data_IF_192041519100
#
_entry.id   IF_192041519100
#
_cell.length_a   1.000
_cell.length_b   1.000
_cell.length_c   1.000
_cell.angle_alpha   90.00
_cell.angle_beta   90.00
_cell.angle_gamma   90.00
#
_symmetry.space_group_name_H-M   'P 1'
#
loop_
_entity.id
_entity.type
_entity.pdbx_description
1 polymer ?
#
# COMPACT_ATOMS: atom_id res chain seq x y z
N UNK A 1 -0.55 -20.57 -8.68
CA UNK A 1 -0.85 -19.41 -9.81
C UNK A 1 0.72 -19.22 -9.93
N UNK A 2 1.67 -19.46 -11.08
CA UNK A 2 2.87 -19.22 -11.52
C UNK A 2 3.47 -17.67 -11.40
N UNK A 3 3.95 -17.39 -10.71
CA UNK A 3 4.62 -15.88 -10.79
C UNK A 3 5.71 -15.99 -12.17
N UNK A 4 5.36 -15.67 -13.42
CA UNK A 4 6.14 -15.67 -14.33
C UNK A 4 6.82 -14.29 -13.97
N UNK A 5 8.44 -14.50 -14.19
CA UNK A 5 9.18 -13.92 -14.58
C UNK A 5 9.37 -12.25 -15.26
N UNK A 6 8.82 -11.15 -15.37
CA UNK A 6 8.96 -10.68 -16.14
C UNK A 6 9.48 -10.04 -17.23
N UNK A 7 10.75 -10.39 -17.18
CA UNK A 7 11.83 -10.81 -18.19
C UNK A 7 11.06 -11.49 -19.54
N UNK A 8 10.85 -13.08 -18.39
CA UNK A 8 10.28 -14.13 -19.40
C UNK A 8 8.76 -13.35 -20.02
N UNK A 9 7.69 -12.69 -19.80
CA UNK A 9 6.56 -12.16 -20.28
C UNK A 9 7.03 -11.22 -21.55
N UNK A 10 8.16 -10.70 -21.35
CA UNK A 10 8.51 -9.89 -22.67
C UNK A 10 9.05 -10.57 -23.71
N UNK A 11 9.83 -11.64 -23.40
CA UNK A 11 10.46 -12.43 -24.78
C UNK A 11 9.00 -13.87 -25.17
N UNK A 12 8.41 -14.24 -24.47
CA UNK A 12 6.78 -14.76 -24.63
C UNK A 12 5.94 -13.56 -26.01
N UNK A 13 5.86 -12.24 -25.05
CA UNK A 13 5.12 -11.76 -26.03
C UNK A 13 6.14 -11.45 -27.71
N UNK A 14 7.18 -11.63 -27.69
CA UNK A 14 8.29 -11.31 -28.58
C UNK A 14 7.98 -12.81 -29.56
N UNK A 15 7.92 -13.74 -28.73
CA UNK A 15 7.79 -15.27 -29.90
C UNK A 15 6.52 -14.76 -30.79
N UNK A 16 5.02 -14.26 -29.84
CA UNK A 16 4.07 -14.38 -30.77
C UNK A 16 3.64 -13.86 -31.74
N UNK A 17 4.98 -12.54 -31.92
CA UNK A 17 4.87 -11.83 -33.38
C UNK A 17 5.35 -12.29 -34.26
N UNK A 18 6.20 -13.39 -34.46
CA UNK A 18 7.10 -13.85 -35.38
C UNK A 18 6.51 -14.75 -36.34
N UNK A 19 5.44 -15.54 -35.72
CA UNK A 19 5.58 -17.10 -36.49
C UNK A 19 4.53 -17.07 -36.83
N UNK A 20 3.69 -17.36 -38.56
CA UNK A 20 2.36 -17.53 -38.99
C UNK A 20 1.79 -18.77 -38.77
N UNK A 21 1.08 -19.34 -38.17
CA UNK A 21 0.56 -20.32 -37.76
C UNK A 21 -0.15 -21.29 -39.02
N UNK A 22 0.21 -22.29 -39.50
CA UNK A 22 -0.47 -23.32 -39.99
C UNK A 22 -0.90 -24.19 -39.63
N UNK A 23 -2.26 -24.68 -39.78
CA UNK A 23 -2.71 -25.77 -38.85
C UNK A 23 -3.66 -26.94 -39.93
N UNK A 24 -3.68 -28.31 -39.42
CA UNK A 24 -4.42 -29.13 -40.34
C UNK A 24 -5.05 -29.99 -39.27
N UNK A 25 -5.98 -29.98 -39.33
CA UNK A 25 -7.26 -31.04 -39.15
C UNK A 25 -7.25 -32.97 -38.76
N UNK A 26 -7.70 -33.29 -38.63
CA UNK A 26 -8.72 -34.82 -39.04
C UNK A 26 -8.08 -35.72 -39.46
N UNK A 27 -8.38 -36.95 -39.11
CA UNK A 27 -10.17 -37.14 -38.57
C UNK A 27 -9.74 -38.83 -37.58
N UNK A 28 -10.97 -39.34 -37.49
CA UNK A 28 -11.61 -40.56 -37.07
C UNK A 28 -11.66 -41.59 -37.69
N UNK A 29 -11.58 -43.11 -37.21
CA UNK A 29 -12.24 -44.42 -38.00
C UNK A 29 -11.82 -44.96 -37.13
N UNK A 30 -13.05 -46.55 -37.22
CA UNK A 30 -12.93 -47.41 -36.41
C UNK A 30 -13.37 -48.92 -36.83
N UNK A 31 -13.47 -49.92 -36.45
CA UNK A 31 -13.74 -50.77 -35.56
C UNK A 31 -13.43 -52.14 -35.94
N UNK A 32 -14.05 -52.61 -34.92
CA UNK A 32 -14.53 -54.37 -35.55
C UNK A 32 -13.64 -55.67 -35.35
N UNK A 33 -14.29 -56.63 -35.05
CA UNK A 33 -13.71 -58.10 -34.34
C UNK A 33 -12.74 -59.33 -34.99
N UNK A 34 -12.03 -60.31 -34.48
CA UNK A 34 -12.29 -61.47 -34.61
C UNK A 34 -10.82 -62.38 -34.98
N UNK A 35 -10.96 -63.49 -34.54
CA UNK A 35 -10.14 -65.06 -34.91
C UNK A 35 -8.65 -64.58 -34.30
N UNK A 36 -8.21 -65.47 -33.20
CA UNK A 36 -7.26 -65.93 -32.33
C UNK A 36 -5.93 -66.44 -33.97
N UNK A 37 -4.95 -65.87 -33.77
CA UNK A 37 -3.49 -66.92 -34.35
C UNK A 37 -2.73 -66.55 -33.39
N UNK A 38 -1.41 -67.50 -33.94
CA UNK A 38 -1.00 -68.18 -32.55
C UNK A 38 0.32 -66.96 -32.24
N UNK A 39 1.51 -67.03 -31.48
CA UNK A 39 2.67 -66.28 -30.66
C UNK A 39 3.16 -65.90 -31.64
N UNK A 40 2.95 -64.79 -32.43
CA UNK A 40 3.98 -64.14 -33.49
C UNK A 40 5.18 -63.64 -32.87
N UNK A 41 6.22 -64.26 -33.22
CA UNK A 41 7.59 -63.74 -32.55
C UNK A 41 8.01 -62.25 -33.09
N UNK A 42 7.93 -61.29 -32.40
CA UNK A 42 7.86 -60.22 -32.09
C UNK A 42 8.40 -59.31 -33.59
N UNK A 43 7.92 -58.69 -34.01
CA UNK A 43 8.40 -58.07 -35.26
C UNK A 43 9.36 -56.72 -34.98
N UNK A 44 10.55 -57.35 -34.67
CA UNK A 44 11.95 -56.82 -34.07
C UNK A 44 12.03 -55.45 -35.41
N UNK A 45 12.31 -55.71 -36.31
CA UNK A 45 12.39 -54.94 -37.45
C UNK A 45 11.36 -53.82 -37.88
N UNK A 46 9.85 -53.79 -37.44
CA UNK A 46 8.90 -52.82 -37.41
C UNK A 46 9.42 -51.80 -36.08
N UNK A 47 9.76 -51.87 -35.04
CA UNK A 47 10.38 -51.65 -33.91
C UNK A 47 11.81 -50.74 -34.02
N UNK A 48 12.25 -51.62 -34.69
CA UNK A 48 13.71 -50.78 -35.64
C UNK A 48 13.86 -50.06 -36.99
N UNK A 49 12.58 -49.65 -37.98
CA UNK A 49 12.44 -48.96 -38.99
C UNK A 49 11.77 -47.64 -38.05
N UNK A 50 10.56 -47.72 -36.98
CA UNK A 50 10.19 -46.60 -36.18
C UNK A 50 11.48 -45.71 -35.36
N UNK A 51 12.35 -46.76 -34.66
CA UNK A 51 13.51 -45.73 -33.77
C UNK A 51 14.52 -45.29 -35.73
N UNK A 52 14.59 -45.97 -36.21
CA UNK A 52 15.26 -45.22 -37.54
C UNK A 52 14.31 -43.45 -37.99
N UNK A 53 12.99 -43.86 -38.43
CA UNK A 53 12.57 -43.03 -38.53
C UNK A 53 12.27 -41.45 -37.43
N UNK A 54 12.03 -41.99 -36.22
CA UNK A 54 12.17 -40.94 -35.06
C UNK A 54 13.94 -40.46 -34.82
N UNK A 55 14.92 -41.24 -35.29
CA UNK A 55 16.33 -40.26 -35.07
C UNK A 55 16.23 -39.74 -36.15
N UNK A 56 15.42 -39.59 -37.69
CA UNK A 56 15.95 -38.92 -38.69
C UNK A 56 14.72 -37.45 -38.51
N UNK A 57 13.07 -37.60 -37.84
CA UNK A 57 12.80 -36.49 -37.35
C UNK A 57 13.83 -35.88 -36.50
N UNK A 58 14.68 -36.62 -35.09
CA UNK A 58 15.37 -35.72 -34.00
C UNK A 58 16.23 -35.37 -35.01
N UNK A 59 16.96 -35.67 -35.63
CA UNK A 59 17.69 -34.72 -36.44
C UNK A 59 17.62 -33.59 -37.22
N UNK A 60 16.63 -33.99 -37.73
CA UNK A 60 16.04 -32.56 -38.48
C UNK A 60 15.30 -31.85 -38.46
N UNK A 61 14.63 -31.70 -36.75
CA UNK A 61 14.19 -31.01 -36.11
C UNK A 61 15.33 -30.36 -34.76
N UNK A 62 16.16 -31.17 -34.47
CA UNK A 62 17.41 -30.15 -34.49
C UNK A 62 18.07 -29.54 -35.25
N UNK A 63 18.32 -29.64 -36.44
CA UNK A 63 19.03 -28.75 -37.59
C UNK A 63 17.73 -27.48 -37.81
N UNK A 64 16.29 -27.79 -37.52
CA UNK A 64 15.79 -26.31 -37.75
C UNK A 64 16.19 -25.46 -36.51
N UNK A 65 15.63 -26.07 -35.51
CA UNK A 65 16.27 -25.82 -34.29
C UNK A 65 17.69 -24.44 -34.11
N UNK A 66 18.34 -25.60 -34.56
CA UNK A 66 20.11 -24.62 -34.46
C UNK A 66 20.18 -23.78 -35.60
N UNK A 67 19.12 -23.85 -37.31
CA UNK A 67 19.20 -23.04 -37.89
C UNK A 67 17.70 -21.72 -37.27
N UNK A 68 17.63 -21.71 -36.93
CA UNK A 68 16.55 -20.78 -36.08
C UNK A 68 17.02 -20.32 -34.79
N UNK A 69 18.12 -20.63 -34.16
CA UNK A 69 19.11 -20.17 -33.15
C UNK A 69 19.86 -19.46 -33.58
N UNK A 70 20.54 -19.49 -34.50
CA UNK A 70 21.42 -18.94 -35.48
C UNK A 70 20.72 -17.75 -36.36
N UNK A 71 19.71 -18.08 -36.55
CA UNK A 71 19.16 -16.81 -37.30
C UNK A 71 19.08 -15.37 -35.77
N UNK A 72 18.55 -16.02 -34.39
CA UNK A 72 17.88 -15.61 -33.40
C UNK A 72 19.40 -14.49 -33.13
N UNK A 73 20.60 -15.30 -33.27
CA UNK A 73 21.42 -14.96 -32.51
C UNK A 73 22.11 -13.74 -33.33
N UNK A 74 21.75 -13.33 -35.14
CA UNK A 74 22.09 -12.87 -35.90
C UNK A 74 21.37 -11.10 -35.86
N UNK A 75 20.29 -11.30 -35.21
CA UNK A 75 18.84 -10.56 -34.64
C UNK A 75 19.82 -9.83 -34.00
N UNK A 76 20.11 -10.48 -32.69
CA UNK A 76 20.34 -9.90 -31.16
C UNK A 76 21.53 -9.37 -31.44
N UNK A 77 22.41 -9.61 -32.22
CA UNK A 77 23.86 -8.22 -32.63
C UNK A 77 23.39 -7.03 -33.49
N UNK A 78 22.24 -6.66 -33.90
CA UNK A 78 22.02 -5.14 -34.47
C UNK A 78 22.05 -4.57 -33.39
N UNK A 79 22.82 -3.35 -33.68
CA UNK A 79 22.72 -2.20 -32.55
C UNK A 79 21.08 -1.50 -32.38
N UNK A 80 20.17 -1.88 -33.66
CA UNK A 80 18.84 -1.34 -33.36
C UNK A 80 18.32 -2.29 -32.40
N UNK A 81 18.13 -3.11 -32.14
CA UNK A 81 17.77 -3.84 -31.19
C UNK A 81 17.73 -4.08 -29.75
N UNK A 82 19.08 -3.56 -29.23
CA UNK A 82 19.10 -3.48 -28.19
C UNK A 82 18.96 -2.10 -28.27
N UNK A 83 18.63 -1.30 -29.30
CA UNK A 83 17.86 0.46 -28.70
C UNK A 83 16.80 0.51 -28.60
N UNK A 84 16.11 -0.39 -29.22
CA UNK A 84 14.55 -0.83 -29.76
C UNK A 84 14.39 -1.35 -28.32
N UNK A 85 14.74 -2.15 -27.93
CA UNK A 85 14.30 -3.11 -26.78
C UNK A 85 14.40 -2.01 -25.43
N UNK A 86 15.17 -1.32 -25.96
CA UNK A 86 15.97 -0.02 -24.12
C UNK A 86 14.68 0.91 -24.56
N UNK A 87 14.10 1.18 -25.60
CA UNK A 87 13.07 2.28 -25.67
C UNK A 87 11.26 1.44 -25.32
N UNK A 88 11.43 0.44 -25.61
CA UNK A 88 10.25 -0.26 -25.34
C UNK A 88 10.19 -0.66 -23.86
N UNK A 89 11.01 -0.78 -22.95
CA UNK A 89 11.41 -1.08 -21.68
C UNK A 89 11.04 0.22 -21.28
N UNK A 90 11.65 1.14 -21.54
CA UNK A 90 11.04 2.96 -21.14
C UNK A 90 9.94 3.37 -21.42
N UNK A 91 9.87 3.01 -22.72
CA UNK A 91 8.25 2.89 -22.72
C UNK A 91 7.26 2.92 -21.81
N UNK A 92 7.50 1.52 -21.60
CA UNK A 92 6.35 0.45 -20.83
C UNK A 92 6.27 1.11 -19.56
N UNK A 93 7.44 1.34 -19.22
CA UNK A 93 8.15 2.08 -17.56
C UNK A 93 7.25 3.62 -17.55
N UNK A 94 7.10 4.06 -18.14
CA UNK A 94 6.64 5.23 -18.61
C UNK A 94 5.14 5.08 -18.57
N UNK A 95 4.51 4.25 -19.45
CA UNK A 95 3.22 4.07 -19.66
C UNK A 95 2.60 3.36 -18.30
N UNK A 96 3.45 2.47 -17.38
CA UNK A 96 2.69 2.47 -16.44
C UNK A 96 2.61 3.32 -15.33
N UNK A 97 3.60 3.96 -14.86
CA UNK A 97 3.88 5.31 -14.30
C UNK A 97 2.93 6.48 -14.51
N UNK A 98 2.26 6.15 -15.99
CA UNK A 98 0.99 7.29 -16.15
C UNK A 98 -0.05 6.79 -15.70
N UNK A 99 -0.37 5.44 -15.94
CA UNK A 99 -1.41 4.65 -15.53
C UNK A 99 -1.61 4.75 -14.15
N UNK A 100 -0.14 4.71 -12.99
CA UNK A 100 -0.72 5.07 -11.81
C UNK A 100 -0.77 6.00 -11.78
N UNK A 101 -0.43 7.23 -12.09
CA UNK A 101 -0.99 8.41 -11.39
C UNK A 101 -2.03 9.33 -12.27
N UNK A 102 -2.75 8.56 -13.47
CA UNK A 102 -4.18 8.61 -14.09
C UNK A 102 -4.98 7.95 -12.65
N UNK A 103 -4.53 6.97 -12.09
CA UNK A 103 -5.54 6.57 -11.29
C UNK A 103 -5.66 7.08 -10.04
N UNK A 104 -4.66 7.64 -9.90
CA UNK A 104 -3.96 8.67 -8.08
C UNK A 104 -4.81 10.05 -8.63
N UNK A 105 -4.50 10.39 -9.54
CA UNK A 105 -5.52 11.75 -10.11
C UNK A 105 -7.09 11.56 -10.24
N UNK A 106 -7.67 10.42 -10.70
CA UNK A 106 -8.90 10.20 -10.68
C UNK A 106 -9.54 9.61 -9.58
N UNK A 107 -8.80 9.22 -8.53
CA UNK A 107 -9.23 8.96 -7.07
C UNK A 107 -9.71 10.23 -5.88
N UNK A 108 -8.62 11.38 -6.62
CA UNK A 108 -8.15 12.59 -5.78
C UNK A 108 -9.49 13.68 -6.38
N UNK A 109 -9.96 13.23 -7.47
CA UNK A 109 -11.07 14.18 -8.39
C UNK A 109 -12.21 13.61 -7.60
N UNK A 110 -12.51 12.47 -7.08
CA UNK A 110 -14.09 11.83 -6.67
C UNK A 110 -13.82 12.21 -5.20
N UNK A 111 -12.13 12.39 -4.69
CA UNK A 111 -12.41 12.55 -3.19
C UNK A 111 -12.82 14.51 -2.67
N UNK A 112 -12.29 15.22 -3.67
CA UNK A 112 -13.16 16.29 -4.40
C UNK A 112 -14.72 16.89 -4.08
N UNK A 113 -14.99 16.18 -5.47
CA UNK A 113 -16.23 16.10 -5.44
C UNK A 113 -17.28 15.51 -4.11
N UNK A 114 -16.75 14.68 -3.43
CA UNK A 114 -17.44 14.16 -2.27
C UNK A 114 -17.07 15.20 -1.25
N UNK A 115 -16.23 15.48 -1.04
CA UNK A 115 -16.06 16.55 -0.06
C UNK A 115 -16.61 18.03 0.03
N UNK A 116 -17.24 18.30 -1.56
CA UNK A 116 -17.64 19.48 -1.96
C UNK A 116 -19.43 19.02 -1.69
N UNK A 117 -19.67 18.14 -1.95
CA UNK A 117 -21.23 17.88 -1.79
C UNK A 117 -21.70 17.75 -0.50
N UNK A 118 -20.70 17.24 0.55
CA UNK A 118 -20.52 17.13 1.91
C UNK A 118 -21.03 19.08 2.28
N UNK A 119 -19.80 19.60 2.26
CA UNK A 119 -20.13 20.76 2.60
C UNK A 119 -20.79 21.71 2.07
N UNK A 120 -21.82 21.74 0.97
CA UNK A 120 -22.73 22.36 0.23
C UNK A 120 -23.97 22.06 1.49
N UNK A 121 -24.11 21.34 2.61
CA UNK A 121 -25.19 21.00 3.32
C UNK A 121 -24.82 22.18 4.86
N UNK A 122 -25.92 23.16 5.17
CA UNK A 122 -25.88 24.12 5.59
C UNK A 122 -25.65 23.91 7.12
N UNK A 123 -25.87 22.23 7.61
CA UNK A 123 -26.07 22.18 9.10
C UNK A 123 -24.87 21.79 9.48
N UNK A 124 -23.98 21.62 8.97
CA UNK A 124 -22.61 21.70 10.07
C UNK A 124 -22.00 22.05 10.98
N UNK A 125 -22.92 22.95 11.48
CA UNK A 125 -23.03 24.11 12.69
C UNK A 125 -22.82 23.49 14.15
N UNK A 126 -24.04 22.96 14.20
CA UNK A 126 -24.80 22.70 15.50
C UNK A 126 -24.89 20.43 15.93
N UNK A 127 -24.00 20.28 16.10
CA UNK A 127 -23.62 18.79 16.02
C UNK A 127 -23.78 18.27 17.26
N UNK A 128 -24.29 17.64 17.53
CA UNK A 128 -24.16 16.62 19.18
C UNK A 128 -23.16 15.81 19.12
N UNK A 129 -22.05 16.37 19.69
CA UNK A 129 -20.90 15.52 20.59
C UNK A 129 -21.40 14.06 20.77
N UNK A 130 -20.85 12.69 20.24
CA UNK A 130 -21.20 11.42 20.35
C UNK A 130 -20.95 11.27 21.61
N UNK A 131 -21.53 10.16 22.28
CA UNK A 131 -22.11 10.09 23.61
C UNK A 131 -20.81 9.50 24.20
N UNK A 132 -20.73 9.93 25.79
CA UNK A 132 -19.44 10.30 26.14
C UNK A 132 -18.53 8.37 26.31
N UNK A 133 -17.94 8.08 25.51
CA UNK A 133 -16.84 6.99 25.79
C UNK A 133 -16.04 7.77 26.91
N UNK A 134 -16.56 7.54 28.43
CA UNK A 134 -15.75 8.17 29.38
C UNK A 134 -15.09 7.27 30.25
N UNK A 135 -13.95 7.50 30.63
CA UNK A 135 -13.29 6.89 32.08
C UNK A 135 -13.08 7.63 33.42
N UNK A 136 -13.72 8.07 33.46
CA UNK A 136 -14.13 9.08 34.57
C UNK A 136 -14.03 7.90 35.78
N UNK A 137 -14.06 6.51 36.02
CA UNK A 137 -13.60 5.52 36.70
C UNK A 137 -12.68 5.76 37.51
N UNK A 138 -12.37 4.98 38.57
CA UNK A 138 -11.39 5.32 39.42
C UNK A 138 -10.03 3.87 38.72
N UNK A 139 -9.02 4.13 39.13
CA UNK A 139 -7.81 3.90 38.66
C UNK A 139 -8.29 1.94 38.70
N UNK A 140 -8.83 0.94 39.13
CA UNK A 140 -9.25 0.14 39.21
C UNK A 140 -10.49 -0.80 37.85
N UNK A 141 -11.22 0.71 37.76
CA UNK A 141 -11.99 0.18 36.71
C UNK A 141 -11.87 0.97 35.32
N UNK A 142 -10.75 1.83 35.34
CA UNK A 142 -10.21 2.47 33.95
C UNK A 142 -9.54 1.54 33.03
N UNK A 143 -9.08 0.27 33.51
CA UNK A 143 -8.44 -0.63 32.68
C UNK A 143 -9.86 -1.28 31.78
N UNK A 144 -11.24 -1.74 32.66
CA UNK A 144 -11.89 -2.52 32.37
C UNK A 144 -12.94 -1.91 31.43
N UNK A 145 -13.07 -0.49 31.66
CA UNK A 145 -13.91 -0.11 30.90
C UNK A 145 -12.94 0.61 29.70
N UNK A 146 -11.97 0.60 29.23
CA UNK A 146 -10.95 0.54 28.20
C UNK A 146 -10.89 -0.59 27.03
N UNK A 147 -10.50 -1.73 27.59
CA UNK A 147 -10.95 -3.33 27.52
C UNK A 147 -12.50 -3.89 26.72
N UNK A 148 -13.16 -3.08 27.60
CA UNK A 148 -14.50 -3.24 27.00
C UNK A 148 -15.22 -2.69 25.79
N UNK A 149 -14.28 -1.37 25.96
CA UNK A 149 -14.98 -0.28 24.09
C UNK A 149 -14.02 -0.85 23.14
N UNK A 150 -12.62 -1.22 23.13
CA UNK A 150 -11.86 -2.14 22.33
C UNK A 150 -12.04 -3.73 21.92
N UNK A 151 -13.02 -4.42 22.95
CA UNK A 151 -14.14 -5.52 22.52
C UNK A 151 -14.87 -5.25 22.24
N UNK A 152 -15.77 -4.43 22.31
CA UNK A 152 -17.29 -3.98 21.39
C UNK A 152 -16.61 -3.63 19.68
N UNK A 153 -15.73 -2.85 19.94
CA UNK A 153 -15.13 -2.85 18.43
C UNK A 153 -14.61 -4.16 17.50
N UNK A 154 -14.08 -4.63 18.32
CA UNK A 154 -13.45 -6.24 18.30
C UNK A 154 -14.75 -6.92 17.25
N UNK A 155 -15.74 -6.52 18.15
CA UNK A 155 -17.55 -7.29 17.73
C UNK A 155 -17.77 -7.04 17.09
N UNK A 156 -17.29 -5.70 16.01
CA UNK A 156 -17.76 -5.48 14.86
C UNK A 156 -17.12 -5.72 13.96
N UNK A 157 -15.91 -6.14 13.79
CA UNK A 157 -14.76 -6.55 13.06
C UNK A 157 -15.44 -6.77 11.56
N UNK A 158 -15.57 -8.08 11.75
CA UNK A 158 -16.48 -8.99 10.46
C UNK A 158 -17.70 -8.17 9.69
N UNK A 159 -18.44 -7.45 10.44
CA UNK A 159 -19.17 -6.39 9.54
C UNK A 159 -18.40 -5.51 8.84
N UNK A 160 -17.56 -4.74 9.63
CA UNK A 160 -17.00 -3.68 8.99
C UNK A 160 -16.21 -3.70 7.95
N UNK A 161 -15.33 -4.96 7.30
CA UNK A 161 -14.56 -5.41 7.21
C UNK A 161 -15.23 -6.39 5.67
N UNK A 162 -16.80 -6.90 5.89
CA UNK A 162 -17.83 -6.91 5.07
C UNK A 162 -17.98 -5.65 4.22
N UNK A 163 -18.84 -4.98 5.05
CA UNK A 163 -19.27 -3.83 4.74
C UNK A 163 -18.50 -2.67 3.57
N UNK A 164 -16.55 -2.98 4.17
CA UNK A 164 -15.96 -2.25 3.41
C UNK A 164 -15.19 -3.02 1.91
N UNK A 165 -15.64 -4.02 1.52
CA UNK A 165 -15.70 -5.66 0.30
C UNK A 165 -13.83 -5.80 0.57
N UNK A 166 -13.65 -5.06 1.17
CA UNK A 166 -11.61 -5.60 1.27
C UNK A 166 -11.41 -6.59 1.48
N UNK A 167 -12.38 -7.53 1.51
CA UNK A 167 -12.30 -9.51 2.07
C UNK A 167 -12.32 -10.03 0.60
N UNK A 168 -12.57 -9.91 -0.31
CA UNK A 168 -12.34 -10.22 -1.85
C UNK A 168 -10.74 -9.78 -2.33
N UNK A 169 -10.65 -8.42 -1.68
CA UNK A 169 -9.21 -8.43 -2.54
C UNK A 169 -7.71 -9.17 -2.55
N UNK A 170 -7.63 -9.39 -3.66
CA UNK A 170 -6.59 -9.98 -4.18
C UNK A 170 -5.11 -9.49 -4.92
N UNK A 171 -5.41 -8.13 -4.54
CA UNK A 171 -4.49 -7.20 -4.79
C UNK A 171 -4.35 -6.18 -3.80
N UNK A 172 -3.57 -5.06 -3.83
CA UNK A 172 -3.82 -3.76 -3.55
C UNK A 172 -4.48 -3.05 -3.51
N UNK A 173 -5.32 -2.23 -2.66
CA UNK A 173 -6.29 -1.83 -2.12
C UNK A 173 -6.45 -0.79 -1.60
N UNK A 174 -6.27 0.25 -1.93
CA UNK A 174 -6.33 1.49 -0.91
C UNK A 174 -7.64 2.57 -1.25
N UNK A 175 -8.05 3.41 -0.27
CA UNK A 175 -9.86 3.74 -0.24
C UNK A 175 -9.59 4.83 0.71
N UNK A 176 -9.90 6.02 0.50
CA UNK A 176 -10.51 7.36 1.45
C UNK A 176 -11.26 7.99 0.88
N UNK A 177 -12.62 7.47 1.92
CA UNK A 177 -14.10 8.39 1.36
C UNK A 177 -14.83 8.92 2.16
N UNK A 178 -15.06 10.49 2.05
CA UNK A 178 -15.85 11.57 2.94
C UNK A 178 -17.13 11.17 2.49
N UNK A 179 -17.57 11.22 3.33
CA UNK A 179 -19.41 11.01 3.28
C UNK A 179 -19.94 11.92 4.60
N UNK A 180 -21.58 12.51 4.27
CA UNK A 180 -21.73 13.05 5.55
C UNK A 180 -22.58 11.70 6.16
N UNK A 181 -22.75 11.82 7.50
CA UNK A 181 -23.36 11.13 8.20
C UNK A 181 -24.93 11.49 8.72
N UNK A 182 -25.93 11.75 8.09
CA UNK A 182 -27.32 11.88 8.01
C UNK A 182 -27.55 11.60 9.78
N UNK A 183 -27.34 10.92 10.65
CA UNK A 183 -28.01 10.42 11.88
C UNK A 183 -26.86 10.66 12.89
N UNK A 184 -25.59 11.00 13.00
CA UNK A 184 -24.43 11.37 13.69
C UNK A 184 -24.35 13.23 13.29
N UNK A 185 -25.21 13.43 12.54
CA UNK A 185 -24.88 14.88 11.97
C UNK A 185 -23.39 15.14 11.73
N UNK A 186 -22.58 14.14 10.79
CA UNK A 186 -21.42 14.43 11.06
C UNK A 186 -20.19 14.31 9.39
N UNK A 187 -19.38 15.26 8.91
CA UNK A 187 -18.34 14.56 8.11
C UNK A 187 -17.97 13.36 8.81
N UNK A 188 -17.84 11.97 7.85
CA UNK A 188 -17.29 10.58 8.02
C UNK A 188 -16.43 10.67 7.37
N UNK A 189 -15.17 10.06 7.74
CA UNK A 189 -13.91 9.44 6.88
C UNK A 189 -13.78 8.51 7.28
N UNK A 190 -14.14 7.69 6.56
CA UNK A 190 -13.36 6.08 6.12
C UNK A 190 -12.76 6.00 5.33
N UNK A 191 -11.69 5.25 5.83
CA UNK A 191 -10.08 4.76 5.29
C UNK A 191 -10.16 2.96 5.13
N UNK A 192 -9.83 2.62 4.01
CA UNK A 192 -9.86 1.23 3.85
C UNK A 192 -8.33 0.68 2.80
N UNK A 193 -7.97 -0.51 3.21
CA UNK A 193 -6.58 -0.63 2.57
C UNK A 193 -6.57 -2.45 2.64
N UNK A 194 -6.21 -2.96 1.90
CA UNK A 194 -5.50 -4.61 1.59
C UNK A 194 -4.36 -4.41 0.81
N UNK A 195 -3.20 -4.70 2.20
CA UNK A 195 -1.64 -5.06 0.88
C UNK A 195 -1.35 -6.33 1.83
N UNK A 196 -0.49 -6.77 0.82
CA UNK A 196 0.49 -7.82 1.50
C UNK A 196 1.73 -7.55 1.56
N UNK A 197 2.15 -8.29 2.47
CA UNK A 197 3.66 -8.00 3.01
C UNK A 197 4.68 -9.90 3.18
N UNK A 198 5.59 -9.41 3.16
CA UNK A 198 6.70 -10.57 2.99
C UNK A 198 7.31 -10.91 4.12
N UNK A 199 5.99 -10.94 5.61
CA UNK A 199 6.21 -11.51 6.49
C UNK A 199 5.52 -12.66 7.16
N UNK A 200 5.77 -13.30 8.32
CA UNK A 200 5.07 -14.19 9.11
C UNK A 200 3.87 -13.17 9.16
N UNK A 201 2.70 -14.03 10.12
CA UNK A 201 1.19 -13.04 10.32
C UNK A 201 2.01 -12.68 11.73
N UNK A 202 2.75 -13.51 12.53
CA UNK A 202 3.21 -13.01 14.10
C UNK A 202 4.62 -11.63 13.87
N UNK A 203 5.33 -11.87 12.24
CA UNK A 203 5.79 -10.76 12.43
C UNK A 203 5.69 -9.39 11.95
N UNK A 204 4.31 -9.11 11.00
CA UNK A 204 3.87 -8.26 10.90
C UNK A 204 3.14 -7.77 11.79
N UNK A 205 2.51 -8.55 12.67
CA UNK A 205 1.41 -7.98 13.68
C UNK A 205 2.33 -7.55 14.72
N UNK A 206 3.55 -8.02 15.50
CA UNK A 206 4.16 -7.49 15.69
C UNK A 206 5.07 -6.11 15.84
N UNK A 207 5.15 -6.09 14.51
CA UNK A 207 5.79 -4.98 13.69
C UNK A 207 4.98 -3.91 13.44
N UNK A 208 3.37 -4.12 13.43
CA UNK A 208 2.09 -2.85 13.79
C UNK A 208 2.12 -2.80 14.59
N UNK A 209 2.19 -3.35 15.89
CA UNK A 209 1.88 -3.28 17.24
C UNK A 209 2.72 -2.46 17.80
N UNK A 210 4.09 -2.44 17.27
CA UNK A 210 5.29 -1.81 17.99
C UNK A 210 4.84 -0.15 17.24
N UNK A 211 5.05 -0.07 15.97
CA UNK A 211 4.44 0.78 15.17
C UNK A 211 3.60 1.69 15.51
N UNK A 212 2.17 1.03 16.27
CA UNK A 212 0.67 1.84 16.63
C UNK A 212 1.47 2.33 18.26
N UNK A 213 2.83 1.66 18.46
CA UNK A 213 2.72 1.78 20.49
C UNK A 213 4.33 2.80 20.26
N UNK A 214 4.74 3.70 19.31
CA UNK A 214 5.85 4.29 19.20
C UNK A 214 6.94 3.54 19.91
N UNK A 215 6.67 2.44 19.51
CA UNK A 215 8.39 1.50 20.23
C UNK A 215 9.14 1.50 18.81
N UNK A 216 9.24 1.61 17.77
CA UNK A 216 9.92 1.73 16.84
C UNK A 216 9.52 3.38 16.03
N UNK A 217 10.99 3.60 15.70
CA UNK A 217 11.03 5.20 14.78
C UNK A 217 10.58 4.98 13.63
N UNK A 218 9.24 5.35 13.62
CA UNK A 218 8.65 5.45 12.21
C UNK A 218 8.10 6.84 12.47
N UNK A 219 8.97 7.93 11.40
CA UNK A 219 8.05 8.83 11.91
C UNK A 219 7.24 9.33 10.87
N UNK A 220 5.76 9.29 10.99
CA UNK A 220 4.87 9.98 10.72
C UNK A 220 4.56 11.28 10.43
N UNK A 221 4.75 11.87 9.39
CA UNK A 221 5.11 13.00 8.79
C UNK A 221 3.64 13.73 9.95
N UNK A 222 3.67 14.67 10.72
CA UNK A 222 3.18 15.69 11.24
C UNK A 222 1.68 14.54 12.02
N UNK A 223 2.32 13.54 12.60
CA UNK A 223 1.75 12.92 13.89
C UNK A 223 2.62 12.38 14.42
N UNK A 224 2.08 12.49 15.76
CA UNK A 224 2.58 11.36 16.57
C UNK A 224 1.87 10.72 17.60
N UNK A 225 2.47 9.95 18.43
CA UNK A 225 1.61 8.49 19.53
C UNK A 225 2.79 8.62 20.96
N UNK A 226 1.89 9.09 21.74
CA UNK A 226 2.68 9.46 23.24
C UNK A 226 1.64 8.21 24.22
N UNK A 227 2.33 7.30 24.67
CA UNK A 227 1.79 6.53 25.61
C UNK A 227 1.34 7.16 26.64
N UNK A 228 0.27 6.81 27.30
CA UNK A 228 -0.52 7.09 28.91
C UNK A 228 -0.26 6.63 30.12
N UNK A 229 -1.07 5.16 29.58
CA UNK A 229 -0.43 4.05 30.24
C UNK A 229 -0.51 3.20 29.38
N UNK A 230 0.47 2.10 29.97
CA UNK A 230 0.57 0.46 29.74
C UNK A 230 0.09 0.00 30.98
N UNK A 231 -0.82 -0.99 30.51
CA UNK A 231 -1.63 -2.49 31.23
C UNK A 231 -1.40 -3.14 31.15
N UNK A 232 -1.07 -3.57 29.63
CA UNK A 232 -0.47 -4.97 29.67
C UNK A 232 0.29 -4.90 28.29
N UNK A 233 0.72 -6.60 27.57
CA UNK A 233 1.55 -6.51 26.77
C UNK A 233 1.00 -6.39 25.55
N UNK A 234 -0.55 -6.49 25.63
CA UNK A 234 -1.23 -6.31 24.62
C UNK A 234 -2.35 -5.35 24.24
N UNK A 235 -2.44 -4.55 25.82
CA UNK A 235 -3.35 -3.37 25.67
C UNK A 235 -2.84 -2.40 26.15
N UNK A 236 -2.83 -0.96 25.22
CA UNK A 236 -2.03 0.06 25.51
C UNK A 236 -3.21 0.94 25.49
N UNK A 237 -2.67 2.21 26.33
CA UNK A 237 -3.51 3.67 26.63
C UNK A 237 -2.78 4.60 26.09
N UNK A 238 -3.04 5.86 24.90
CA UNK A 238 -2.51 6.59 24.99
C UNK A 238 -2.96 8.09 24.00
N UNK A 239 -1.90 9.31 23.40
CA UNK A 239 -2.96 10.05 22.72
C UNK A 239 -1.85 10.26 21.63
N UNK A 240 -2.75 9.94 20.23
CA UNK A 240 -2.45 10.54 19.08
C UNK A 240 -2.38 11.99 18.60
N UNK A 241 -1.51 12.84 18.29
CA UNK A 241 -1.32 13.84 18.16
C UNK A 241 -0.95 13.70 16.61
N UNK A 242 -2.26 14.60 15.60
CA UNK A 242 -2.05 15.42 14.45
C UNK A 242 -1.86 16.75 14.47
N UNK A 243 -0.38 17.15 13.86
CA UNK A 243 -0.26 18.50 13.27
C UNK A 243 -0.48 19.23 12.27
N UNK A 244 -1.78 19.96 11.90
CA UNK A 244 -1.85 20.29 11.10
C UNK A 244 -1.82 22.10 10.59
N UNK A 245 -1.91 22.74 9.71
CA UNK A 245 -1.28 24.16 9.36
C UNK A 245 -2.37 25.08 10.03
N UNK A 246 -2.07 25.41 11.72
CA UNK A 246 -2.82 26.31 12.46
C UNK A 246 -3.92 25.43 13.40
N UNK A 247 -3.53 24.51 13.36
CA UNK A 247 -4.63 23.71 14.22
C UNK A 247 -3.88 22.13 14.37
N UNK A 248 -4.49 21.55 15.84
CA UNK A 248 -3.84 20.74 16.69
C UNK A 248 -5.45 19.91 16.67
N UNK A 249 -4.72 17.95 16.40
CA UNK A 249 -6.16 17.72 16.33
C UNK A 249 -5.53 16.42 17.17
N UNK A 250 -6.12 15.93 18.58
CA UNK A 250 -5.97 15.20 19.89
C UNK A 250 -7.30 14.13 19.88
N UNK A 251 -6.16 13.06 19.35
CA UNK A 251 -7.11 11.83 19.95
C UNK A 251 -6.60 10.84 21.16
N UNK A 252 -7.89 10.65 22.31
CA UNK A 252 -6.98 9.59 23.46
C UNK A 252 -7.99 7.97 22.65
N UNK A 253 -6.63 7.22 22.09
CA UNK A 253 -6.31 6.10 21.50
C UNK A 253 -6.51 5.19 22.88
N UNK A 254 -7.18 4.02 23.02
CA UNK A 254 -7.16 2.49 23.69
C UNK A 254 -6.81 1.91 22.53
N UNK A 255 -6.11 0.87 22.36
CA UNK A 255 -5.62 -0.26 21.56
C UNK A 255 -5.20 -1.65 22.06
N UNK A 256 -6.24 -2.72 21.83
CA UNK A 256 -5.81 -3.66 22.18
C UNK A 256 -5.94 -5.11 20.69
N UNK A 257 -4.56 -5.74 20.72
CA UNK A 257 -4.35 -6.72 20.27
C UNK A 257 -4.63 -8.17 20.60
N UNK A 258 -5.86 -8.78 19.65
CA UNK A 258 -6.36 -9.88 20.21
C UNK A 258 -5.58 -10.89 19.30
N UNK A 259 -4.86 -12.08 19.61
CA UNK A 259 -4.42 -13.14 19.66
C UNK A 259 -5.37 -14.35 18.73
N UNK A 260 -5.61 -14.84 17.77
CA UNK A 260 -6.27 -15.90 17.31
C UNK A 260 -5.46 -16.96 16.60
N UNK A 261 -6.16 -18.16 16.90
CA UNK A 261 -5.27 -19.05 16.20
C UNK A 261 -4.42 -19.05 14.50
N UNK A 262 -5.22 -18.24 13.97
CA UNK A 262 -4.90 -18.25 12.30
C UNK A 262 -4.70 -16.65 12.09
N UNK A 263 -5.00 -15.81 12.68
CA UNK A 263 -4.68 -14.48 12.76
C UNK A 263 -4.20 -13.60 14.06
N UNK A 264 -3.86 -12.70 13.70
CA UNK A 264 -3.78 -11.28 14.26
C UNK A 264 -4.49 -9.86 14.27
N UNK A 265 -5.44 -9.22 15.14
CA UNK A 265 -6.16 -8.93 14.97
C UNK A 265 -5.83 -7.48 15.94
N UNK A 266 -5.83 -6.03 15.97
CA UNK A 266 -5.36 -4.97 16.36
C UNK A 266 -7.20 -4.22 16.26
N UNK A 267 -7.29 -3.79 16.99
CA UNK A 267 -8.73 -2.58 17.10
C UNK A 267 -8.65 -1.90 18.24
N UNK A 268 -8.56 -0.27 17.65
CA UNK A 268 -8.71 0.86 18.42
C UNK A 268 -9.92 1.46 18.56
N UNK A 269 -10.35 2.17 19.97
CA UNK A 269 -11.41 2.93 20.31
C UNK A 269 -11.12 4.29 20.74
N UNK A 270 -11.37 5.33 20.53
CA UNK A 270 -10.69 7.10 21.31
C UNK A 270 -11.93 6.91 22.81
N UNK A 271 -11.58 7.11 23.59
CA UNK A 271 -11.92 7.93 24.61
C UNK A 271 -12.16 9.51 24.33
N UNK A 272 -13.84 9.38 24.88
CA UNK A 272 -14.63 11.13 24.44
C UNK A 272 -13.40 12.14 25.78
N UNK A 273 -13.84 11.11 26.69
CA UNK A 273 -13.01 12.22 28.11
C UNK A 273 -12.50 11.46 29.31
N UNK A 274 -11.25 11.94 30.01
CA UNK A 274 -10.59 11.24 30.46
C UNK A 274 -10.50 12.42 31.77
N UNK A 275 -10.71 12.19 32.97
CA UNK A 275 -10.45 13.37 34.43
C UNK A 275 -8.90 13.31 34.42
N UNK A 276 -8.22 12.17 34.17
CA UNK A 276 -6.58 12.11 34.78
C UNK A 276 -5.71 12.51 33.62
N UNK A 277 -6.41 12.63 31.98
CA UNK A 277 -5.34 13.45 31.00
C UNK A 277 -6.63 13.79 30.31
N UNK A 278 -6.98 15.12 30.75
CA UNK A 278 -7.90 15.87 30.29
C UNK A 278 -7.31 16.30 28.80
N UNK A 279 -8.55 15.92 27.71
CA UNK A 279 -7.83 16.90 26.57
C UNK A 279 -7.19 18.09 26.48
N UNK A 280 -6.17 19.16 25.94
CA UNK A 280 -6.20 20.21 25.36
C UNK A 280 -7.50 21.05 25.51
N UNK A 281 -7.97 22.23 25.92
CA UNK A 281 -9.01 23.17 25.87
C UNK A 281 -8.98 23.48 24.15
N UNK A 282 -7.56 23.95 23.76
CA UNK A 282 -7.42 24.31 22.47
C UNK A 282 -7.33 23.33 21.49
N UNK A 283 -6.93 22.48 21.41
CA UNK A 283 -7.50 21.11 20.84
C UNK A 283 -8.32 20.95 19.96
N UNK A 284 -8.54 20.36 18.77
CA UNK A 284 -9.72 19.61 18.06
C UNK A 284 -9.73 18.27 18.40
N UNK A 285 -10.64 17.23 18.90
CA UNK A 285 -11.14 16.05 19.26
C UNK A 285 -11.96 15.16 18.57
N UNK A 286 -10.56 14.27 17.77
CA UNK A 286 -11.21 13.43 17.10
C UNK A 286 -11.94 12.32 17.49
N UNK A 287 -13.00 11.47 17.38
CA UNK A 287 -13.32 10.31 17.28
C UNK A 287 -13.24 9.26 16.00
N UNK A 288 -12.50 8.32 16.26
CA UNK A 288 -11.73 7.33 15.29
C UNK A 288 -12.27 6.17 16.18
N UNK A 289 -12.29 4.83 15.32
CA UNK A 289 -11.98 3.66 15.45
C UNK A 289 -11.29 3.02 14.65
N UNK A 290 -10.83 1.92 14.49
CA UNK A 290 -9.81 1.14 13.60
C UNK A 290 -9.68 -0.42 13.96
N UNK A 291 -9.61 -0.61 13.19
CA UNK A 291 -9.73 -2.60 12.66
C UNK A 291 -8.73 -3.02 12.12
N UNK A 292 -7.63 -3.72 12.18
CA UNK A 292 -6.51 -4.36 11.27
C UNK A 292 -6.62 -5.86 11.92
N UNK A 293 -6.53 -6.58 10.45
CA UNK A 293 -6.53 -7.64 10.41
C UNK A 293 -5.59 -8.28 10.09
N UNK A 294 -4.93 -9.09 10.09
CA UNK A 294 -3.29 -9.55 10.22
C UNK A 294 -3.32 -11.07 10.03
N UNK A 295 -3.82 -11.35 8.33
CA UNK A 295 -3.95 -13.02 8.31
C UNK A 295 -2.94 -13.90 7.36
N UNK A 296 -3.11 -14.82 6.91
CA UNK A 296 -2.36 -15.42 6.14
C UNK A 296 -2.56 -15.26 4.88
N UNK A 297 -1.74 -14.59 4.65
CA UNK A 297 -1.49 -14.51 2.94
C UNK A 297 -1.51 -15.96 1.74
N UNK A 298 -0.85 -15.63 0.44
CA UNK A 298 -0.84 -16.55 -0.14
C UNK A 298 0.23 -17.83 -0.39
N UNK A 299 1.15 -17.29 0.87
CA UNK A 299 2.31 -17.92 1.18
C UNK A 299 2.20 -18.07 3.22
N UNK A 300 2.87 -19.45 3.62
CA UNK A 300 3.05 -19.25 4.62
C UNK A 300 3.77 -18.18 5.16
N UNK A 301 5.23 -17.63 3.72
CA UNK A 301 5.97 -16.11 4.68
C UNK A 301 5.21 -15.15 4.38
N UNK A 302 3.87 -14.77 3.98
CA UNK A 302 3.33 -13.51 3.31
C UNK A 302 1.99 -13.35 3.98
N UNK A 303 2.06 -12.16 4.70
CA UNK A 303 1.01 -11.98 5.86
C UNK A 303 0.05 -10.88 4.81
N UNK A 304 -1.17 -11.10 4.50
CA UNK A 304 -2.44 -10.27 4.49
C UNK A 304 -3.15 -9.37 5.71
N UNK A 305 -2.48 -8.09 5.34
CA UNK A 305 -2.81 -6.46 6.18
C UNK A 305 -4.38 -5.96 5.59
N UNK A 306 -5.37 -6.29 6.00
CA UNK A 306 -6.60 -5.32 6.08
C UNK A 306 -7.07 -4.13 7.09
N UNK A 307 -7.21 -3.00 6.80
CA UNK A 307 -7.16 -1.98 7.37
C UNK A 307 -8.70 -1.20 6.79
N UNK A 308 -9.19 -1.05 8.39
CA UNK A 308 -10.29 0.17 8.04
C UNK A 308 -9.76 1.26 8.99
N UNK A 309 -10.32 1.79 8.92
CA UNK A 309 -10.16 3.09 9.79
C UNK A 309 -11.21 3.97 9.72
N UNK A 310 -12.22 4.20 10.43
CA UNK A 310 -13.64 5.47 10.69
C UNK A 310 -13.61 6.47 11.81
N UNK A 311 -13.37 7.93 10.92
CA UNK A 311 -12.53 9.31 11.50
C UNK A 311 -14.44 9.84 11.98
N UNK A 312 -14.90 10.47 12.46
CA UNK A 312 -15.84 11.91 12.63
C UNK A 312 -15.05 12.81 12.83
N UNK A 313 -16.22 14.44 11.80
CA UNK A 313 -15.77 15.22 12.32
C UNK A 313 -17.08 16.11 12.18
N UNK A 314 -17.23 17.31 12.66
CA UNK A 314 -16.79 18.22 13.81
C UNK A 314 -16.16 17.22 14.93
N UNK A 315 -14.57 17.91 15.15
CA UNK A 315 -14.19 16.85 16.41
C UNK A 315 -14.80 18.30 16.96
N UNK A 316 -14.52 17.23 18.83
CA UNK A 316 -15.51 18.32 19.83
C UNK A 316 -14.35 19.54 20.36
N UNK A 317 -15.48 20.41 20.20
CA UNK A 317 -15.33 22.24 19.74
C UNK A 317 -14.23 22.59 20.33
N UNK A 318 -13.61 23.24 19.45
CA UNK A 318 -13.13 25.12 19.45
C UNK A 318 -14.45 25.63 19.62
N UNK A 319 -14.53 26.87 20.21
CA UNK A 319 -16.05 27.43 20.07
C UNK A 319 -15.96 28.90 18.84
N UNK A 320 -15.13 28.67 17.94
CA UNK A 320 -15.21 29.34 16.60
C UNK A 320 -13.89 28.53 15.42
N UNK A 321 -14.50 28.00 15.08
CA UNK A 321 -13.37 26.90 14.06
C UNK A 321 -12.20 28.25 13.42
N UNK A 322 -11.56 28.07 13.86
CA UNK A 322 -10.26 28.44 13.84
C UNK A 322 -9.41 28.06 12.14
N UNK A 323 -10.50 26.98 11.83
CA UNK A 323 -9.96 26.62 10.48
C UNK A 323 -11.31 26.33 9.96
N UNK A 324 -11.65 26.02 8.07
CA UNK A 324 -12.65 25.95 7.82
C UNK A 324 -12.78 24.32 7.44
N UNK A 325 -13.93 23.49 7.82
CA UNK A 325 -14.20 22.43 7.94
C UNK A 325 -13.61 21.71 7.00
N UNK A 326 -13.46 22.38 5.46
CA UNK A 326 -13.04 21.96 4.47
C UNK A 326 -11.10 21.20 4.91
N UNK A 327 -10.83 22.26 4.92
CA UNK A 327 -9.14 22.12 5.18
C UNK A 327 -9.30 21.14 6.81
N UNK A 328 -9.73 20.93 7.87
CA UNK A 328 -9.82 20.21 8.97
C UNK A 328 -10.14 18.49 8.48
N UNK A 329 -10.88 18.32 7.24
CA UNK A 329 -11.05 17.26 6.58
C UNK A 329 -10.50 16.61 5.73
N UNK A 330 -9.81 17.67 4.96
CA UNK A 330 -8.55 17.13 3.90
C UNK A 330 -7.30 17.13 4.85
N UNK A 331 -7.05 17.76 6.16
CA UNK A 331 -6.04 17.20 7.14
C UNK A 331 -5.91 16.09 7.19
N UNK A 332 -7.49 15.73 8.20
CA UNK A 332 -7.56 14.23 8.56
C UNK A 332 -7.21 13.34 7.66
N UNK A 333 -7.36 13.74 6.38
CA UNK A 333 -7.26 12.57 5.08
C UNK A 333 -5.89 12.04 4.86
N UNK A 334 -4.96 13.61 4.60
CA UNK A 334 -3.48 13.31 4.43
C UNK A 334 -3.08 12.69 5.90
N UNK A 335 -3.65 12.33 7.19
CA UNK A 335 -3.23 12.31 7.99
C UNK A 335 -3.13 10.71 8.16
N UNK A 336 -4.39 10.33 7.27
CA UNK A 336 -5.06 8.74 7.70
C UNK A 336 -4.26 8.23 6.17
N UNK A 337 -3.51 8.84 4.94
CA UNK A 337 -3.03 8.39 4.09
C UNK A 337 -1.80 8.57 4.30
N UNK A 338 -1.10 9.49 5.17
CA UNK A 338 0.85 8.87 6.02
C UNK A 338 0.46 7.70 6.69
N UNK A 339 -0.71 7.59 7.73
CA UNK A 339 -0.66 6.35 8.32
C UNK A 339 -0.77 5.00 7.62
N UNK A 340 -1.56 4.80 6.34
CA UNK A 340 -1.53 4.15 5.83
C UNK A 340 -0.29 3.53 5.17
N UNK A 341 0.68 4.22 4.79
CA UNK A 341 1.93 4.21 4.09
C UNK A 341 2.93 3.91 4.77
N UNK A 342 2.68 4.38 6.38
CA UNK A 342 3.60 3.75 7.35
C UNK A 342 3.75 2.81 7.41
N UNK A 343 2.22 2.01 7.51
CA UNK A 343 2.12 0.52 7.57
C UNK A 343 2.55 -0.10 6.40
N UNK A 344 2.17 0.21 5.43
CA UNK A 344 3.21 -0.41 4.10
C UNK A 344 4.15 -0.54 4.09
N UNK A 345 5.58 0.38 4.74
CA UNK A 345 6.43 0.36 5.28
C UNK A 345 7.19 -0.98 6.28
N UNK A 346 6.30 -1.22 7.11
CA UNK A 346 6.72 -2.26 8.13
C UNK A 346 7.34 -3.90 7.16
N UNK A 347 7.09 -3.88 5.82
CA UNK A 347 7.73 -4.77 4.87
C UNK A 347 9.83 -4.29 4.20
N UNK A 348 10.09 -2.91 5.17
CA UNK A 348 11.52 -3.25 5.30
C UNK A 348 11.79 -3.49 6.66
N UNK A 349 13.11 -4.90 6.05
CA UNK A 349 14.07 -5.30 7.17
C UNK A 349 14.53 -4.46 8.19
N UNK A 350 14.21 -4.33 9.98
CA UNK A 350 14.87 -3.87 10.42
C UNK A 350 16.12 -4.18 10.40
N UNK A 351 17.26 -3.42 9.87
CA UNK A 351 18.83 -3.48 10.25
C UNK A 351 18.51 -2.52 11.29
N UNK A 352 19.19 -2.92 12.38
CA UNK A 352 19.53 -2.06 13.37
C UNK A 352 20.37 -0.79 12.71
N UNK A 353 19.62 0.06 13.34
CA UNK A 353 19.51 1.71 12.54
C UNK A 353 21.27 1.58 12.44
N UNK A 354 22.69 1.72 11.77
CA UNK A 354 23.71 2.18 11.44
C UNK A 354 23.81 3.68 11.11
N UNK A 355 23.51 4.06 12.37
CA UNK A 355 23.78 5.77 12.56
C UNK A 355 24.28 5.95 11.41
N UNK A 356 23.40 7.24 10.56
CA UNK A 356 24.40 8.04 9.26
C UNK A 356 25.25 8.55 9.59
N UNK A 357 26.85 8.35 9.65
CA UNK A 357 27.69 8.56 10.39
C UNK A 357 27.78 10.27 9.62
N UNK A 358 27.87 11.03 10.38
CA UNK A 358 27.58 12.29 10.70
C UNK A 358 28.68 13.49 9.60
N UNK A 359 29.68 12.32 9.28
CA UNK A 359 30.74 12.69 8.18
C UNK A 359 30.10 13.17 6.51
N UNK A 360 28.92 11.76 5.99
CA UNK A 360 28.04 11.62 5.00
C UNK A 360 27.31 13.30 4.97
N UNK A 361 27.04 13.63 5.88
CA UNK A 361 25.69 14.61 5.86
C UNK A 361 26.86 16.18 5.81
N UNK A 362 27.38 16.16 6.81
CA UNK A 362 28.39 17.43 6.16
C UNK A 362 29.46 17.64 4.99
N UNK A 363 29.62 16.54 3.87
CA UNK A 363 29.93 16.83 2.91
C UNK A 363 28.88 16.77 1.80
N UNK A 364 27.66 16.72 1.94
CA UNK A 364 26.76 17.11 1.00
C UNK A 364 26.23 18.27 1.43
N UNK A 365 26.34 18.95 2.52
CA UNK A 365 25.68 19.65 3.03
C UNK A 365 26.90 21.05 2.43
N UNK A 366 28.38 20.34 2.63
CA UNK A 366 29.37 21.55 1.59
C UNK A 366 29.49 21.47 0.35
N UNK A 367 29.08 20.50 -0.35
CA UNK A 367 28.75 20.49 -1.60
C UNK A 367 27.74 21.30 -2.79
N UNK A 368 26.57 21.28 -1.40
CA UNK A 368 25.92 22.74 -1.65
C UNK A 368 25.64 23.87 -2.02
N UNK A 369 26.34 24.58 -0.21
CA UNK A 369 26.97 25.31 0.21
C UNK A 369 27.91 25.47 -1.15
N UNK A 370 28.64 25.04 -1.37
CA UNK A 370 29.95 25.31 -2.67
C UNK A 370 29.30 25.77 -4.19
N UNK A 371 27.64 24.78 -4.70
CA UNK A 371 27.08 25.31 -5.70
C UNK A 371 26.25 26.70 -5.51
N UNK A 372 25.82 26.82 -4.42
CA UNK A 372 25.06 28.19 -3.60
C UNK A 372 25.84 29.25 -4.03
N UNK A 373 27.23 29.46 -3.66
CA UNK A 373 28.45 30.34 -3.42
C UNK A 373 28.68 30.71 -4.87
N UNK A 374 28.60 29.20 -5.87
CA UNK A 374 28.92 29.91 -7.46
C UNK A 374 28.14 30.49 -7.73
N UNK A 375 26.76 30.07 -7.99
CA UNK A 375 25.48 30.89 -8.59
C UNK A 375 25.40 32.29 -7.95
N UNK A 376 25.96 32.42 -6.77
CA UNK A 376 25.89 33.79 -6.48
C UNK A 376 27.01 34.70 -6.93
N UNK A 377 28.18 34.18 -7.45
CA UNK A 377 29.04 34.84 -7.77
C UNK A 377 28.85 35.23 -9.75
N UNK A 378 27.78 34.21 -9.88
CA UNK A 378 27.53 34.77 -11.52
C UNK A 378 26.49 35.69 -11.60
N UNK A 379 25.33 35.65 -10.53
CA UNK A 379 24.53 36.48 -10.84
C UNK A 379 24.81 38.06 -10.23
N UNK A 380 25.91 38.04 -9.50
CA UNK A 380 26.90 38.97 -8.90
C UNK A 380 27.53 39.94 -9.73
N UNK A 381 28.20 38.73 -11.13
CA UNK A 381 29.07 38.76 -12.37
C UNK A 381 28.36 39.59 -13.18
N UNK A 382 26.52 38.97 -13.42
CA UNK A 382 26.02 39.75 -14.75
C UNK A 382 25.18 40.61 -14.16
N UNK A 383 24.90 40.74 -12.92
CA UNK A 383 24.64 42.65 -12.42
C UNK A 383 25.17 43.91 -12.33
N UNK A 384 26.62 43.20 -12.45
CA UNK A 384 28.03 44.07 -12.60
C UNK A 384 27.91 44.34 -14.29
N UNK A 385 27.79 43.26 -14.97
CA UNK A 385 28.03 43.69 -16.55
C UNK A 385 26.20 43.66 -16.58
N UNK A 386 25.50 44.33 -16.31
CA UNK A 386 24.06 45.08 -16.29
C UNK A 386 24.50 46.36 -16.27
N UNK A 387 24.98 46.91 -15.24
CA UNK A 387 25.51 47.90 -14.63
C UNK A 387 26.68 48.39 -15.52
N UNK A 388 27.32 48.09 -15.82
CA UNK A 388 28.23 48.83 -16.81
C UNK A 388 27.76 49.06 -18.24
N UNK A 389 27.04 48.37 -18.88
CA UNK A 389 25.62 48.25 -20.12
C UNK A 389 25.35 49.34 -20.20
N UNK A 390 24.65 50.03 -18.75
CA UNK A 390 23.80 51.01 -18.81
C UNK A 390 24.58 52.10 -18.08
N UNK A 391 26.33 52.62 -17.64
CA UNK A 391 27.12 53.32 -17.64
C UNK A 391 27.67 53.72 -19.19
N UNK A 392 27.13 52.76 -19.95
CA UNK A 392 28.03 52.83 -21.51
C UNK A 392 27.21 53.28 -22.41
N UNK A 393 26.07 53.88 -22.34
CA UNK A 393 24.55 54.72 -22.42
C UNK A 393 24.77 55.84 -22.42
#
# INVERSE_FOLDING_TARGET
MMELDDAACMDLLCDFVLCPTFGSSESTGDDDESHAQPPAKRPRKREAHHIAALRSTVADLVAQRDALQARKQRATQSPWEATSRRQAAARFAVEQEHAQLTRAVASQARLLESLQTVLARPQLVDMPILAPRLLDAPSSLRRATAEALVHAEYGRLESIVLASKIHHATSRVQNTSITYDESAHAIRVDCTMAQMHNLTVDQCALAIWKYYNNLVPIEVKDTSFVVLEEWDANLSYGRLIMETPGVEIHCHVVQKRFIEPNRVVICSATIAHDEKYPYDPDAYVLHESTWIAIETGSKPNMARVYYCGQGSVPCAPKPTPTMPYESLAKSLSTCYNAHLDAVKLVNVPITPSTQPSQKNLTGHVENLQQQINGLQSIVLQQQKMLQAMMLSR
#
